data_IF_807723777896
#
_entry.id   IF_807723777896
#
_cell.length_a   1.000
_cell.length_b   1.000
_cell.length_c   1.000
_cell.angle_alpha   90.00
_cell.angle_beta   90.00
_cell.angle_gamma   90.00
#
_symmetry.space_group_name_H-M   'P 1'
#
loop_
_entity.id
_entity.type
_entity.pdbx_description
1 polymer ?
#
# COMPACT_ATOMS: atom_id res chain seq x y z
N UNK A 1 -10.17 -15.37 4.89
CA UNK A 1 -9.36 -14.36 4.32
C UNK A 1 -9.09 -13.75 5.44
N UNK A 2 -8.02 -13.51 6.24
CA UNK A 2 -7.29 -12.15 7.41
C UNK A 2 -7.45 -11.05 6.76
N UNK A 3 -8.07 -9.90 7.82
CA UNK A 3 -7.91 -8.51 7.39
C UNK A 3 -6.87 -7.51 8.56
N UNK A 4 -6.00 -6.94 7.07
CA UNK A 4 -5.07 -6.16 7.87
C UNK A 4 -5.35 -4.69 7.42
N UNK A 5 -4.41 -3.89 7.49
CA UNK A 5 -4.42 -2.04 8.20
C UNK A 5 -3.24 -1.92 8.15
N UNK A 6 -3.30 -0.83 7.42
CA UNK A 6 -1.44 -0.03 7.32
C UNK A 6 -1.94 0.60 8.85
N UNK A 7 -0.55 0.97 9.31
CA UNK A 7 -0.61 1.26 10.46
C UNK A 7 -0.20 3.68 10.24
N UNK A 8 -0.29 3.79 8.97
CA UNK A 8 0.12 5.16 8.48
C UNK A 8 -1.13 6.10 9.52
N UNK A 9 -2.48 5.38 8.80
CA UNK A 9 -3.72 5.56 9.60
C UNK A 9 -2.87 6.75 11.40
N UNK A 10 -2.57 6.03 11.66
CA UNK A 10 -1.81 6.46 12.97
C UNK A 10 -0.85 7.89 13.04
N UNK A 11 0.11 8.19 12.08
CA UNK A 11 1.19 9.06 12.52
C UNK A 11 0.60 9.89 12.28
N UNK A 12 -0.39 11.00 12.34
CA UNK A 12 -0.33 12.45 12.35
C UNK A 12 -0.97 12.13 13.99
N UNK A 13 -0.87 11.59 14.73
CA UNK A 13 -1.52 11.54 15.72
C UNK A 13 -0.54 10.97 17.12
N UNK A 14 0.86 10.23 16.49
CA UNK A 14 1.76 9.69 17.46
C UNK A 14 3.38 10.13 16.90
N UNK A 15 4.38 10.28 17.96
CA UNK A 15 5.27 10.06 17.60
C UNK A 15 6.17 9.58 16.51
N UNK A 16 5.63 8.11 16.59
CA UNK A 16 6.69 7.21 15.60
C UNK A 16 6.21 5.73 15.31
N UNK A 17 6.54 5.29 14.54
CA UNK A 17 6.06 4.12 14.21
C UNK A 17 5.72 2.69 15.54
N UNK A 18 6.41 2.47 16.68
CA UNK A 18 5.91 1.96 17.89
C UNK A 18 4.82 2.17 18.54
N UNK A 19 4.25 3.59 18.64
CA UNK A 19 3.38 4.31 19.18
C UNK A 19 2.22 3.60 18.32
N UNK A 20 2.69 4.01 16.78
CA UNK A 20 1.30 3.59 15.81
C UNK A 20 1.09 2.54 15.98
N UNK A 21 1.81 1.15 16.16
CA UNK A 21 1.37 0.04 16.91
C UNK A 21 0.68 -0.01 17.66
N UNK A 22 1.44 0.35 19.01
CA UNK A 22 0.33 0.54 20.11
C UNK A 22 -0.97 1.46 20.43
N UNK A 23 -1.36 1.68 19.26
CA UNK A 23 -2.82 2.80 18.99
C UNK A 23 -3.94 1.97 18.72
N UNK A 24 -3.57 0.48 18.11
CA UNK A 24 -4.37 -0.35 17.33
C UNK A 24 -4.66 -1.64 18.60
N UNK A 25 -4.66 -1.39 19.91
CA UNK A 25 -4.82 -2.03 21.15
C UNK A 25 -6.57 -2.04 20.98
N UNK A 26 -6.83 -2.96 20.83
CA UNK A 26 -8.12 -2.89 21.05
C UNK A 26 -9.37 -2.47 19.61
N UNK A 27 -8.79 -2.15 19.20
CA UNK A 27 -9.88 -1.95 17.67
C UNK A 27 -9.94 -3.15 16.94
N UNK A 28 -9.46 -4.43 16.99
CA UNK A 28 -10.01 -5.73 16.64
C UNK A 28 -8.91 -6.40 15.41
N UNK A 29 -8.03 -5.32 15.13
CA UNK A 29 -7.55 -5.81 13.75
C UNK A 29 -5.81 -6.67 14.44
N UNK A 30 -5.14 -7.82 13.92
CA UNK A 30 -4.30 -7.87 14.66
C UNK A 30 -3.22 -7.85 13.54
N UNK A 31 -3.72 -7.77 12.30
CA UNK A 31 -2.14 -7.95 11.02
C UNK A 31 -2.16 -6.56 10.55
N UNK A 32 -1.06 -5.87 10.24
CA UNK A 32 -0.56 -4.56 10.08
C UNK A 32 0.23 -4.65 8.59
N UNK A 33 -0.73 -3.07 7.89
CA UNK A 33 0.49 -3.12 7.28
C UNK A 33 1.33 -1.94 7.74
N UNK A 34 3.11 -2.23 7.43
CA UNK A 34 4.17 -1.37 7.66
C UNK A 34 4.87 -0.36 6.58
N UNK A 35 4.04 0.98 6.45
CA UNK A 35 4.49 1.47 5.48
C UNK A 35 5.45 2.69 5.44
N UNK A 36 6.34 2.30 4.75
CA UNK A 36 7.34 3.52 4.87
C UNK A 36 7.14 4.61 3.80
N UNK A 37 6.10 5.03 3.03
CA UNK A 37 5.42 5.77 1.70
C UNK A 37 5.95 7.05 2.27
N UNK A 38 6.12 7.52 3.28
CA UNK A 38 6.59 9.03 3.60
C UNK A 38 7.62 9.32 3.73
N UNK A 39 8.41 7.78 4.36
CA UNK A 39 9.75 7.81 4.50
C UNK A 39 10.95 9.18 4.07
N UNK A 40 10.42 9.16 2.87
CA UNK A 40 11.78 10.27 2.17
C UNK A 40 10.98 12.12 2.30
N UNK A 41 9.48 11.90 2.35
CA UNK A 41 8.73 12.93 2.43
C UNK A 41 8.91 13.48 3.98
N UNK A 42 8.30 12.64 4.41
CA UNK A 42 7.78 13.34 5.48
C UNK A 42 8.16 12.51 6.56
N UNK A 43 9.87 12.25 6.86
CA UNK A 43 10.92 11.21 7.40
C UNK A 43 10.78 11.54 9.08
N UNK A 44 9.97 11.89 9.74
CA UNK A 44 9.79 12.30 11.15
C UNK A 44 9.08 11.21 11.80
N UNK A 45 8.13 10.26 11.51
CA UNK A 45 7.51 9.15 12.05
C UNK A 45 8.42 7.92 12.28
N UNK A 46 8.98 7.69 10.51
CA UNK A 46 9.42 6.48 10.17
C UNK A 46 10.73 7.13 9.19
N UNK A 47 12.37 7.63 9.36
CA UNK A 47 13.48 7.70 8.89
C UNK A 47 13.70 6.59 8.76
N UNK A 48 13.89 6.38 6.90
CA UNK A 48 14.72 5.13 6.41
C UNK A 48 16.68 5.71 6.19
N UNK A 49 16.47 7.24 6.24
CA UNK A 49 17.72 7.53 5.85
C UNK A 49 19.15 8.22 6.86
N UNK A 50 18.75 7.98 7.88
CA UNK A 50 19.18 8.16 9.37
C UNK A 50 19.83 6.64 9.94
N UNK A 51 21.17 7.12 11.08
CA UNK A 51 22.29 5.67 11.47
C UNK A 51 21.41 4.72 11.90
N UNK A 52 20.12 5.21 12.98
CA UNK A 52 20.06 3.85 13.99
C UNK A 52 18.05 3.90 13.07
N UNK A 53 17.69 3.43 11.76
CA UNK A 53 16.82 3.45 11.17
C UNK A 53 16.75 1.74 11.61
N UNK A 54 17.44 1.00 11.38
CA UNK A 54 17.30 -0.04 12.20
C UNK A 54 17.04 -0.52 13.60
N UNK A 55 17.40 0.04 14.17
CA UNK A 55 16.87 -0.02 16.03
C UNK A 55 15.33 0.59 16.06
N UNK A 56 14.87 1.40 14.94
CA UNK A 56 13.74 2.19 14.65
C UNK A 56 12.53 1.06 14.53
N UNK A 57 12.84 0.47 13.23
CA UNK A 57 12.03 -0.82 12.68
C UNK A 57 11.69 -1.78 14.15
N UNK A 58 13.20 -2.28 14.60
CA UNK A 58 13.25 -3.51 15.94
C UNK A 58 12.07 -3.05 16.77
N UNK A 59 12.40 -1.77 17.05
CA UNK A 59 11.37 -1.21 18.12
C UNK A 59 9.28 -1.27 18.29
N UNK A 60 9.62 -1.26 16.60
CA UNK A 60 8.21 -1.45 16.11
C UNK A 60 7.79 -3.07 16.45
N UNK A 61 8.99 -3.93 15.37
CA UNK A 61 8.43 -5.27 15.59
C UNK A 61 8.54 -5.53 17.00
N UNK A 62 9.69 -5.55 17.73
CA UNK A 62 9.12 -5.67 19.44
C UNK A 62 7.58 -5.44 20.31
N UNK A 63 7.45 -4.07 20.06
CA UNK A 63 5.86 -3.41 20.10
C UNK A 63 4.79 -4.59 19.89
N UNK A 64 4.95 -4.48 18.11
CA UNK A 64 4.18 -5.59 17.61
C UNK A 64 4.02 -6.98 18.68
N UNK A 65 5.39 -7.26 18.54
CA UNK A 65 5.19 -9.36 19.28
C UNK A 65 4.60 -9.05 20.78
N UNK A 66 4.98 -7.90 21.73
CA UNK A 66 4.58 -7.61 22.93
C UNK A 66 2.90 -7.70 23.08
N UNK A 67 2.52 -7.07 22.15
CA UNK A 67 1.00 -6.72 21.56
C UNK A 67 0.12 -8.34 21.59
N UNK A 68 0.98 -8.79 20.68
CA UNK A 68 0.50 -9.42 19.54
C UNK A 68 -0.44 -9.33 18.09
N UNK A 69 0.47 -8.94 17.90
CA UNK A 69 0.05 -7.74 16.39
C UNK A 69 1.15 -8.57 15.39
N UNK A 70 0.90 -8.83 14.04
CA UNK A 70 1.51 -9.32 12.98
C UNK A 70 1.73 -8.06 12.09
N UNK A 71 3.41 -7.93 11.27
CA UNK A 71 3.00 -7.57 10.08
C UNK A 71 3.18 -8.33 9.16
N UNK A 72 2.39 -7.96 8.36
CA UNK A 72 1.75 -9.05 7.24
C UNK A 72 2.15 -8.47 4.89
N UNK A 73 2.56 -6.92 5.26
CA UNK A 73 2.49 -6.42 4.07
C UNK A 73 3.10 -5.21 4.38
N UNK A 74 4.19 -4.15 3.66
CA UNK A 74 4.71 -3.19 3.79
C UNK A 74 4.47 -1.92 2.43
N UNK A 75 4.09 -0.82 2.23
CA UNK A 75 4.12 -0.04 1.67
C UNK A 75 5.95 0.57 1.30
N UNK A 76 6.46 0.41 -0.02
CA UNK A 76 7.76 1.42 -0.56
C UNK A 76 7.52 2.73 0.04
N UNK A 77 8.60 2.78 0.05
CA UNK A 77 8.80 5.04 -0.09
C UNK A 77 8.64 5.04 -1.56
N UNK A 78 8.39 6.63 -1.35
CA UNK A 78 8.10 7.23 -2.45
C UNK A 78 9.67 7.50 -2.71
N UNK A 79 9.72 7.82 -4.15
CA UNK A 79 10.90 8.02 -4.37
C UNK A 79 10.88 8.40 -5.87
N UNK A 80 12.17 9.20 -6.25
CA UNK A 80 12.71 9.21 -8.00
C UNK A 80 13.01 7.96 -7.86
N UNK A 81 12.56 7.55 -9.23
CA UNK A 81 13.04 6.21 -9.47
C UNK A 81 14.57 6.49 -10.79
N UNK A 82 14.67 7.54 -11.27
CA UNK A 82 15.67 8.00 -12.19
C UNK A 82 16.40 9.30 -11.90
N UNK A 83 17.27 9.41 -12.52
CA UNK A 83 18.12 10.72 -12.39
C UNK A 83 18.68 10.88 -11.14
N UNK A 84 19.66 12.03 -11.17
CA UNK A 84 20.15 12.39 -9.72
C UNK A 84 20.05 11.62 -8.26
N UNK A 85 18.70 12.17 -8.20
CA UNK A 85 17.99 11.16 -6.51
C UNK A 85 17.80 10.00 -6.52
N UNK A 86 17.68 8.95 -7.86
CA UNK A 86 17.70 7.90 -7.93
C UNK A 86 18.25 6.96 -6.74
N UNK A 87 19.61 7.22 -6.99
CA UNK A 87 21.03 6.57 -6.26
C UNK A 87 20.12 6.54 -4.61
N UNK A 88 19.70 7.80 -4.14
CA UNK A 88 18.73 7.81 -2.77
C UNK A 88 17.75 6.79 -2.68
N UNK A 89 16.72 6.62 -3.54
CA UNK A 89 15.24 5.92 -3.76
C UNK A 89 16.13 4.43 -4.14
N UNK A 90 16.83 4.19 -4.60
CA UNK A 90 17.06 2.89 -4.62
C UNK A 90 17.94 2.53 -3.15
N UNK A 91 18.36 3.37 -2.44
CA UNK A 91 19.40 3.21 -0.95
C UNK A 91 17.68 2.68 -0.23
N UNK A 92 16.78 3.99 -0.03
CA UNK A 92 15.64 3.93 0.85
C UNK A 92 15.06 2.84 0.43
N UNK A 93 14.43 2.25 -1.01
CA UNK A 93 13.78 1.07 -1.01
C UNK A 93 14.49 -0.40 -0.60
N UNK A 94 15.61 -0.53 -0.45
CA UNK A 94 16.83 -1.71 0.00
C UNK A 94 16.84 -1.62 1.27
N UNK A 95 16.81 -0.64 2.10
CA UNK A 95 16.49 -0.39 3.49
C UNK A 95 15.18 -0.71 3.81
N UNK A 96 14.05 -0.35 3.51
CA UNK A 96 12.81 -1.40 3.33
C UNK A 96 12.68 -2.42 3.13
N UNK A 97 13.28 -3.26 1.99
CA UNK A 97 13.18 -4.67 1.80
C UNK A 97 14.06 -5.64 3.21
N UNK A 98 15.25 -4.79 3.68
CA UNK A 98 15.30 -5.15 4.71
C UNK A 98 14.80 -5.10 6.41
N UNK A 99 14.34 -3.94 6.14
CA UNK A 99 13.27 -3.97 7.32
C UNK A 99 11.82 -4.91 7.17
N UNK A 100 11.64 -5.10 6.25
CA UNK A 100 10.64 -6.13 5.97
C UNK A 100 11.45 -7.50 6.26
N UNK A 101 12.27 -8.21 6.03
CA UNK A 101 13.22 -9.34 6.71
C UNK A 101 13.01 -9.27 8.59
N UNK A 102 13.49 -8.13 9.03
CA UNK A 102 13.07 -7.63 10.54
C UNK A 102 11.54 -7.94 11.01
N UNK A 103 11.03 -7.05 9.99
CA UNK A 103 9.68 -7.22 10.72
C UNK A 103 8.80 -8.72 10.14
N UNK A 104 9.34 -9.44 9.10
CA UNK A 104 8.72 -11.42 9.08
C UNK A 104 7.81 -10.89 7.99
N UNK A 105 7.99 -9.50 6.81
CA UNK A 105 7.13 -9.24 5.96
C UNK A 105 7.64 -9.92 4.44
N UNK A 106 7.07 -10.73 4.10
CA UNK A 106 7.15 -11.50 2.57
C UNK A 106 6.67 -10.67 1.09
N UNK A 107 5.64 -9.54 1.49
CA UNK A 107 5.40 -8.86 0.54
C UNK A 107 5.24 -7.19 0.28
N UNK A 108 6.23 -6.37 -0.36
CA UNK A 108 6.35 -5.22 -0.25
C UNK A 108 5.44 -4.65 -1.59
N UNK A 109 4.47 -3.61 -1.29
CA UNK A 109 4.03 -2.97 -2.72
C UNK A 109 4.77 -1.77 -2.79
N UNK A 110 4.54 -1.23 -4.36
CA UNK A 110 5.45 -0.26 -4.73
C UNK A 110 4.78 0.54 -5.96
N UNK A 111 4.53 2.01 -5.63
CA UNK A 111 4.95 2.08 -6.99
C UNK A 111 5.31 2.14 -7.98
N UNK A 112 5.62 2.16 -9.31
CA UNK A 112 6.50 2.32 -10.60
C UNK A 112 6.42 4.30 -10.83
N UNK A 113 8.17 4.27 -11.49
CA UNK A 113 8.14 5.93 -11.48
C UNK A 113 6.86 6.63 -12.13
N UNK A 114 6.80 8.00 -12.03
CA UNK A 114 5.92 8.87 -12.30
C UNK A 114 7.22 9.44 -13.56
N UNK A 115 6.78 9.41 -14.89
CA UNK A 115 7.63 10.61 -15.58
C UNK A 115 6.89 11.13 -17.08
N UNK A 116 7.34 12.46 -16.36
CA UNK A 116 6.15 13.66 -17.58
C UNK A 116 6.66 13.42 -18.67
N UNK A 117 7.59 12.90 -19.18
CA UNK A 117 7.95 12.59 -20.83
C UNK A 117 7.21 11.70 -21.48
N UNK A 118 7.14 10.52 -20.69
CA UNK A 118 6.50 9.41 -21.09
C UNK A 118 4.99 9.20 -21.75
N UNK A 119 4.50 9.08 -22.51
CA UNK A 119 2.93 9.08 -22.92
C UNK A 119 2.84 8.39 -23.29
N UNK A 120 1.04 7.73 -22.95
CA UNK A 120 0.41 6.23 -23.37
C UNK A 120 0.37 6.01 -24.87
N UNK A 121 0.52 7.18 -25.68
CA UNK A 121 1.08 7.09 -26.77
C UNK A 121 2.42 6.31 -27.19
N UNK A 122 3.43 6.35 -26.61
CA UNK A 122 4.58 6.03 -27.56
C UNK A 122 4.53 4.59 -26.59
N UNK A 123 3.61 3.74 -25.97
CA UNK A 123 3.33 2.69 -25.39
C UNK A 123 4.38 2.22 -24.12
N UNK A 124 3.80 0.83 -23.51
CA UNK A 124 4.40 0.11 -22.41
C UNK A 124 5.87 0.44 -22.06
N UNK A 125 5.97 -0.46 -23.62
CA UNK A 125 7.99 -0.75 -23.24
C UNK A 125 8.28 0.10 -23.01
N UNK A 126 8.72 1.70 -23.42
CA UNK A 126 9.25 2.87 -23.16
C UNK A 126 9.11 3.29 -21.87
N UNK A 127 7.97 2.64 -21.11
CA UNK A 127 7.94 2.89 -19.45
C UNK A 127 8.71 1.94 -18.99
N UNK A 128 8.37 0.76 -19.23
CA UNK A 128 8.78 -0.61 -18.76
C UNK A 128 10.79 -0.26 -18.97
N UNK A 129 11.51 0.00 -20.18
CA UNK A 129 12.57 0.48 -19.86
C UNK A 129 13.48 1.45 -19.05
N UNK A 130 12.53 2.17 -19.17
CA UNK A 130 12.50 3.80 -18.15
C UNK A 130 12.77 2.97 -16.30
N UNK A 131 11.95 1.99 -16.27
CA UNK A 131 11.99 1.57 -14.73
C UNK A 131 12.98 0.08 -14.54
N UNK A 132 13.40 -0.26 -15.96
CA UNK A 132 14.01 -1.66 -15.17
C UNK A 132 15.53 -1.36 -14.31
N UNK A 133 15.87 -0.06 -14.69
CA UNK A 133 17.14 -0.16 -14.05
C UNK A 133 16.89 -0.21 -12.37
N UNK A 134 15.90 0.80 -11.92
CA UNK A 134 15.67 0.87 -10.81
C UNK A 134 15.47 -0.75 -9.82
N UNK A 135 14.26 -0.85 -10.52
CA UNK A 135 14.08 -2.12 -9.93
C UNK A 135 14.83 -3.52 -10.43
N UNK A 136 15.90 -3.63 -11.40
CA UNK A 136 16.99 -4.64 -11.17
C UNK A 136 18.02 -4.85 -10.14
N UNK A 137 18.22 -2.74 -9.90
CA UNK A 137 19.42 -2.95 -8.87
C UNK A 137 18.68 -3.52 -7.42
N UNK A 138 17.32 -3.57 -7.48
CA UNK A 138 16.76 -4.16 -6.00
C UNK A 138 16.78 -5.76 -5.96
N UNK A 139 17.08 -5.92 -7.10
CA UNK A 139 16.50 -7.86 -7.26
C UNK A 139 18.23 -8.67 -5.85
N UNK A 140 19.28 -7.94 -5.84
CA UNK A 140 19.93 -8.87 -4.73
C UNK A 140 19.39 -8.35 -3.56
N UNK A 141 18.71 -7.55 -2.96
CA UNK A 141 18.28 -7.62 -1.82
C UNK A 141 17.11 -8.19 -1.90
N UNK A 142 16.32 -7.94 -2.42
CA UNK A 142 14.82 -9.36 -2.67
C UNK A 142 15.47 -10.52 -2.24
N UNK A 143 16.63 -10.81 -3.10
CA UNK A 143 16.78 -12.44 -2.89
C UNK A 143 17.44 -12.77 -1.75
N UNK A 144 18.60 -11.78 -0.85
CA UNK A 144 18.88 -12.26 0.04
C UNK A 144 17.85 -12.52 1.74
N UNK A 145 16.41 -11.26 1.26
CA UNK A 145 15.71 -10.99 2.46
C UNK A 145 15.01 -11.97 2.06
N UNK A 146 14.50 -12.21 0.47
CA UNK A 146 12.88 -12.99 0.63
C UNK A 146 12.10 -12.34 0.31
N UNK A 147 11.94 -11.35 -0.20
CA UNK A 147 11.10 -10.30 -0.04
C UNK A 147 10.77 -9.90 -1.42
N UNK A 148 9.06 -10.26 -2.47
CA UNK A 148 8.74 -9.53 -3.18
C UNK A 148 8.20 -8.36 -3.20
N UNK A 149 7.94 -8.07 -4.26
CA UNK A 149 8.38 -5.89 -4.41
C UNK A 149 7.29 -6.46 -5.63
N UNK A 150 5.87 -5.69 -5.42
CA UNK A 150 4.71 -5.87 -5.73
C UNK A 150 4.66 -4.66 -6.94
N UNK A 151 3.95 -4.67 -7.62
CA UNK A 151 3.70 -3.38 -8.63
C UNK A 151 2.17 -3.27 -8.49
N UNK A 152 1.74 -1.78 -8.01
CA UNK A 152 0.92 -1.08 -7.83
C UNK A 152 -0.05 -0.35 -8.85
N UNK A 153 -1.45 -0.61 -9.17
CA UNK A 153 -2.06 0.04 -10.26
C UNK A 153 -1.71 1.28 -9.75
N UNK A 154 -1.67 2.14 -10.84
CA UNK A 154 -2.50 3.55 -10.52
C UNK A 154 -3.65 3.83 -11.30
N UNK A 155 -4.24 5.39 -11.29
CA UNK A 155 -5.16 5.70 -12.21
C UNK A 155 -4.51 6.43 -13.36
N UNK A 156 -5.40 6.41 -14.54
CA UNK A 156 -5.38 7.49 -14.90
C UNK A 156 -5.29 8.99 -14.96
N UNK A 157 -6.68 8.87 -14.28
CA UNK A 157 -6.51 10.60 -13.45
C UNK A 157 -5.80 10.76 -12.92
N UNK A 158 -4.50 10.42 -12.16
CA UNK A 158 -3.37 10.94 -11.67
C UNK A 158 -2.31 10.98 -13.06
N UNK A 159 -2.57 11.02 -13.79
CA UNK A 159 -1.99 11.31 -15.14
C UNK A 159 -2.54 11.84 -16.28
N UNK A 160 -2.13 13.18 -15.85
CA UNK A 160 -2.48 14.58 -17.06
C UNK A 160 -1.84 14.00 -17.76
N UNK A 161 -2.32 14.80 -18.58
CA UNK A 161 -1.48 15.13 -20.39
C UNK A 161 -1.23 13.50 -21.04
N UNK A 162 -2.09 12.31 -20.53
CA UNK A 162 -2.45 11.29 -21.19
C UNK A 162 -0.51 10.46 -21.09
N UNK A 163 -0.01 10.51 -19.79
CA UNK A 163 1.16 9.83 -19.17
C UNK A 163 1.00 8.44 -19.11
N UNK A 164 2.05 7.38 -19.07
CA UNK A 164 1.88 5.93 -18.87
C UNK A 164 2.24 6.12 -17.50
N UNK A 165 1.49 5.16 -17.29
CA UNK A 165 1.29 4.56 -15.51
C UNK A 165 0.60 2.94 -16.06
N UNK A 166 0.95 1.62 -15.18
CA UNK A 166 0.23 0.86 -15.04
C UNK A 166 -0.50 1.28 -14.65
N UNK A 167 -2.25 0.83 -14.98
CA UNK A 167 -3.58 1.30 -14.64
C UNK A 167 -4.40 0.06 -14.56
N UNK A 168 -4.06 -0.92 -15.16
CA UNK A 168 -4.29 -1.72 -15.41
C UNK A 168 -4.29 -3.55 -15.10
N UNK A 169 -4.79 -4.40 -14.97
CA UNK A 169 -4.35 -6.15 -14.72
C UNK A 169 -3.02 -6.39 -15.84
N UNK A 170 -3.70 -6.34 -17.21
CA UNK A 170 -2.66 -6.64 -18.66
C UNK A 170 -1.59 -5.57 -18.16
N UNK A 171 -1.55 -4.40 -17.60
CA UNK A 171 -0.07 -3.56 -17.78
C UNK A 171 0.90 -4.05 -17.05
N UNK A 172 -0.16 -3.97 -15.35
CA UNK A 172 0.91 -5.25 -14.51
C UNK A 172 1.57 -6.37 -14.58
N UNK A 173 0.38 -6.99 -15.31
CA UNK A 173 1.01 -8.00 -16.00
C UNK A 173 2.00 -8.59 -17.12
N UNK A 174 2.02 -7.44 -17.82
CA UNK A 174 3.30 -6.97 -18.86
C UNK A 174 4.15 -6.90 -18.11
N UNK A 175 4.27 -6.08 -17.67
CA UNK A 175 5.78 -5.06 -16.34
C UNK A 175 6.10 -6.25 -15.95
N UNK A 176 5.40 -7.30 -15.07
CA UNK A 176 5.94 -8.58 -14.53
C UNK A 176 6.57 -9.08 -15.09
N UNK A 177 6.31 -9.88 -16.32
CA UNK A 177 6.77 -10.40 -17.74
C UNK A 177 8.14 -10.22 -18.35
N UNK A 178 7.48 -7.93 -18.56
CA UNK A 178 9.14 -8.00 -18.90
C UNK A 178 10.37 -7.90 -17.73
N UNK A 179 9.55 -7.94 -16.69
CA UNK A 179 10.86 -7.76 -15.78
C UNK A 179 11.40 -9.32 -14.72
N UNK A 180 10.79 -10.31 -15.62
CA UNK A 180 11.19 -11.38 -15.74
C UNK A 180 11.96 -12.37 -14.67
N UNK A 181 11.33 -12.18 -13.23
CA UNK A 181 12.19 -12.62 -11.90
C UNK A 181 10.98 -13.10 -11.13
N UNK A 182 11.00 -13.97 -10.63
CA UNK A 182 9.55 -14.34 -9.59
C UNK A 182 9.65 -13.96 -8.46
N UNK A 183 10.19 -12.83 -8.25
CA UNK A 183 9.94 -12.18 -6.78
C UNK A 183 9.38 -10.55 -6.67
N UNK A 184 9.00 -10.64 -8.44
CA UNK A 184 8.09 -9.62 -8.78
C UNK A 184 6.51 -9.83 -8.62
N UNK A 185 5.77 -9.07 -8.33
CA UNK A 185 4.25 -9.36 -8.62
C UNK A 185 3.24 -7.83 -8.52
N UNK A 186 1.97 -8.33 -8.67
CA UNK A 186 1.44 -7.02 -8.41
C UNK A 186 0.21 -7.21 -7.09
N UNK A 187 0.03 -6.20 -6.52
CA UNK A 187 -0.85 -5.22 -6.07
C UNK A 187 -1.97 -4.75 -6.59
N UNK A 188 -3.34 -4.96 -6.16
CA UNK A 188 -4.52 -4.79 -6.71
C UNK A 188 -5.08 -3.39 -5.93
N UNK A 189 -4.97 -1.91 -5.89
CA UNK A 189 -5.56 -0.82 -5.76
C UNK A 189 -6.71 -0.49 -5.81
N UNK A 190 -8.07 -1.40 -5.34
CA UNK A 190 -9.19 -0.80 -5.57
C UNK A 190 -9.75 0.37 -5.99
N UNK A 191 -9.60 1.30 -5.19
CA UNK A 191 -10.07 2.99 -5.07
C UNK A 191 -9.36 3.29 -6.46
N UNK A 192 -8.00 3.25 -7.01
CA UNK A 192 -7.46 3.49 -8.14
C UNK A 192 -8.21 3.09 -8.92
N UNK A 193 -8.45 2.03 -9.22
CA UNK A 193 -9.42 1.21 -10.04
C UNK A 193 -10.95 1.40 -10.25
N UNK A 194 -11.40 2.02 -9.10
CA UNK A 194 -12.53 2.84 -9.19
C UNK A 194 -12.40 4.27 -9.81
N UNK A 195 -11.22 4.66 -9.30
CA UNK A 195 -11.24 6.43 -10.31
C UNK A 195 -11.12 5.89 -12.04
N UNK A 196 -10.96 4.99 -12.25
CA UNK A 196 -11.12 4.51 -14.15
C UNK A 196 -12.29 4.03 -14.37
N UNK A 197 -13.12 3.27 -13.23
CA UNK A 197 -14.06 2.85 -13.77
C UNK A 197 -14.30 1.49 -13.75
N UNK A 198 -13.06 0.57 -13.67
CA UNK A 198 -12.93 -0.85 -13.70
C UNK A 198 -13.71 -1.60 -13.47
N UNK A 199 -13.71 -2.32 -14.10
CA UNK A 199 -14.30 -3.78 -13.83
C UNK A 199 -13.86 -4.64 -12.95
N UNK A 200 -13.83 -4.92 -11.70
CA UNK A 200 -13.11 -5.00 -10.23
C UNK A 200 -12.97 -6.22 -10.20
N UNK A 201 -13.75 -6.68 -10.81
CA UNK A 201 -13.91 -8.62 -10.97
C UNK A 201 -12.87 -8.90 -12.00
N UNK A 202 -13.41 -8.34 -13.62
CA UNK A 202 -12.50 -8.58 -14.08
C UNK A 202 -11.11 -8.32 -14.22
N UNK A 203 -10.66 -7.30 -13.71
CA UNK A 203 -9.44 -7.27 -13.43
C UNK A 203 -8.34 -7.81 -12.35
N UNK A 204 -9.35 -8.01 -11.27
CA UNK A 204 -8.53 -9.21 -9.89
C UNK A 204 -7.97 -10.40 -10.50
N UNK A 205 -9.45 -11.27 -11.48
CA UNK A 205 -9.48 -12.30 -12.07
C UNK A 205 -7.61 -12.65 -13.14
N UNK A 206 -7.46 -11.27 -13.72
CA UNK A 206 -7.26 -11.29 -15.13
C UNK A 206 -5.40 -11.31 -14.22
N UNK A 207 -5.26 -10.77 -13.25
CA UNK A 207 -4.25 -10.56 -12.16
C UNK A 207 -4.03 -12.47 -11.97
N UNK A 208 -4.62 -12.52 -11.67
CA UNK A 208 -4.75 -14.23 -11.18
C UNK A 208 -3.53 -14.68 -10.33
N UNK A 209 -2.28 -15.33 -10.20
CA UNK A 209 -1.39 -15.83 -9.85
C UNK A 209 -0.72 -14.58 -9.37
N UNK A 210 -0.28 -13.49 -10.22
CA UNK A 210 0.67 -12.39 -9.54
C UNK A 210 -0.14 -11.66 -8.86
N UNK A 211 -1.36 -11.71 -8.36
CA UNK A 211 -1.34 -10.76 -7.40
C UNK A 211 -1.15 -11.43 -5.74
N UNK A 212 -0.80 -10.90 -5.16
CA UNK A 212 -0.26 -11.61 -4.17
C UNK A 212 -0.47 -10.57 -2.88
N UNK A 213 -1.03 -9.08 -3.01
CA UNK A 213 -1.47 -8.40 -2.19
C UNK A 213 -2.40 -7.08 -2.70
N UNK A 214 -3.49 -6.30 -2.13
CA UNK A 214 -4.69 -5.70 -2.20
C UNK A 214 -4.76 -4.52 -1.24
N UNK A 215 -4.66 -2.88 -2.13
CA UNK A 215 -5.22 -2.12 -1.02
C UNK A 215 -6.63 -1.82 -1.18
N UNK A 216 -7.16 -1.77 0.31
CA UNK A 216 -8.88 -1.69 -0.21
C UNK A 216 -8.88 -0.35 0.58
N UNK A 217 -9.71 0.47 0.06
CA UNK A 217 -10.06 1.58 0.47
C UNK A 217 -11.11 1.89 -0.65
N UNK A 218 -12.18 3.21 -0.31
CA UNK A 218 -13.26 3.37 -0.98
C UNK A 218 -12.91 5.10 -1.75
N UNK A 219 -13.61 5.15 -2.50
CA UNK A 219 -13.40 6.70 -2.99
C UNK A 219 -14.80 7.28 -3.95
N UNK A 220 -15.33 8.29 -4.00
CA UNK A 220 -16.19 8.48 -5.15
C UNK A 220 -16.20 8.53 -6.52
N UNK A 221 -15.12 7.91 -7.06
CA UNK A 221 -14.76 7.84 -8.64
C UNK A 221 -14.28 8.85 -9.21
N UNK A 222 -13.78 10.11 -8.14
CA UNK A 222 -13.14 11.12 -8.68
C UNK A 222 -12.22 11.88 -8.55
N UNK A 223 -11.86 11.32 -6.91
CA UNK A 223 -10.68 11.68 -6.16
C UNK A 223 -10.09 10.43 -5.06
N UNK A 224 -9.28 10.17 -4.96
CA UNK A 224 -8.77 9.11 -4.40
C UNK A 224 -8.59 10.14 -3.11
N UNK A 225 -9.92 9.25 -2.37
CA UNK A 225 -10.12 9.50 -1.03
C UNK A 225 -9.49 8.62 0.13
N UNK A 226 -9.08 7.81 0.42
CA UNK A 226 -8.69 6.32 0.79
C UNK A 226 -9.98 6.17 1.83
N UNK A 227 -11.15 6.29 1.91
CA UNK A 227 -12.27 6.38 2.46
C UNK A 227 -12.28 4.61 3.34
N UNK A 228 -13.50 4.87 3.95
CA UNK A 228 -13.46 3.63 4.72
C UNK A 228 -14.82 3.06 3.74
N UNK A 229 -14.80 1.37 3.43
CA UNK A 229 -15.61 0.76 2.39
C UNK A 229 -17.36 1.17 2.79
N UNK A 230 -18.38 1.84 1.76
CA UNK A 230 -19.77 1.94 1.99
C UNK A 230 -19.28 3.41 1.78
N UNK A 231 -18.29 4.25 2.00
CA UNK A 231 -18.72 5.82 2.04
C UNK A 231 -18.47 6.11 0.50
N UNK A 232 -18.11 5.89 -0.30
CA UNK A 232 -17.71 6.27 -1.62
C UNK A 232 -18.34 5.30 -2.52
N UNK A 233 -17.88 4.67 -3.84
CA UNK A 233 -18.72 3.80 -4.74
C UNK A 233 -18.16 2.80 -5.43
N UNK A 234 -17.03 2.27 -4.70
CA UNK A 234 -16.43 0.98 -5.02
C UNK A 234 -17.32 -0.57 -5.16
N UNK A 235 -17.40 -1.59 -6.30
CA UNK A 235 -18.12 -2.17 -6.06
C UNK A 235 -17.52 -3.59 -4.94
N UNK A 236 -17.09 -3.16 -3.84
CA UNK A 236 -17.28 -4.83 -2.99
C UNK A 236 -17.88 -5.93 -2.99
N UNK A 237 -18.81 -6.26 -4.17
CA UNK A 237 -19.47 -7.34 -4.60
C UNK A 237 -18.66 -8.22 -5.76
N UNK A 238 -18.19 -7.20 -6.11
CA UNK A 238 -16.83 -7.36 -7.60
C UNK A 238 -15.78 -7.79 -7.24
N UNK A 239 -15.23 -6.92 -5.83
CA UNK A 239 -14.05 -6.90 -5.64
C UNK A 239 -13.52 -7.85 -5.08
N UNK A 240 -14.73 -9.12 -4.11
CA UNK A 240 -14.85 -9.82 -3.28
C UNK A 240 -14.72 -11.14 -3.86
N UNK A 241 -15.50 -11.17 -4.86
CA UNK A 241 -15.92 -11.93 -5.65
C UNK A 241 -14.87 -12.48 -6.76
N UNK A 242 -13.73 -11.15 -7.23
CA UNK A 242 -12.91 -11.10 -7.88
C UNK A 242 -11.66 -12.34 -7.19
N UNK A 243 -11.36 -11.93 -5.66
CA UNK A 243 -10.48 -12.41 -4.98
C UNK A 243 -10.86 -13.81 -4.48
N UNK A 244 -11.78 -14.65 -4.46
CA UNK A 244 -12.56 -15.37 -4.34
C UNK A 244 -12.26 -16.24 -5.75
N UNK A 245 -12.72 -15.95 -6.73
CA UNK A 245 -12.29 -16.68 -7.78
C UNK A 245 -10.90 -16.85 -8.08
N UNK A 246 -10.11 -15.28 -8.44
CA UNK A 246 -8.72 -15.53 -8.66
C UNK A 246 -7.83 -16.42 -7.82
N UNK A 247 -8.19 -16.90 -6.56
CA UNK A 247 -7.48 -17.87 -5.96
C UNK A 247 -6.81 -17.36 -4.48
N UNK A 248 -7.00 -15.56 -4.25
CA UNK A 248 -6.30 -14.81 -3.85
C UNK A 248 -6.15 -15.37 -2.30
N UNK A 249 -4.96 -15.90 -1.83
CA UNK A 249 -4.38 -15.74 -0.08
C UNK A 249 -4.11 -15.05 0.65
N UNK A 250 -4.11 -13.87 0.14
CA UNK A 250 -3.69 -13.05 0.55
C UNK A 250 -4.33 -12.17 1.85
N UNK A 251 -3.97 -11.03 2.20
CA UNK A 251 -4.39 -10.44 3.06
C UNK A 251 -5.79 -9.47 2.98
N UNK A 252 -6.63 -8.91 3.33
CA UNK A 252 -7.64 -7.97 2.99
C UNK A 252 -7.71 -6.88 3.81
N UNK A 253 -6.49 -6.02 2.76
CA UNK A 253 -5.36 -5.18 3.68
C UNK A 253 -5.95 -3.72 3.16
N UNK A 254 -6.94 -3.08 4.35
CA UNK A 254 -7.19 -1.38 4.27
C UNK A 254 -6.19 -0.60 4.19
N UNK A 255 -6.47 0.17 3.36
CA UNK A 255 -5.43 1.12 2.79
C UNK A 255 -6.46 2.34 3.16
N UNK A 256 -6.62 3.16 4.48
CA UNK A 256 -8.15 3.68 4.64
C UNK A 256 -7.70 5.11 5.56
N UNK A 257 -6.90 5.71 5.62
CA UNK A 257 -6.06 6.52 6.68
C UNK A 257 -7.20 7.65 6.50
N UNK A 258 -7.82 7.97 5.77
CA UNK A 258 -8.79 9.71 5.74
C UNK A 258 -10.48 8.92 6.10
N UNK A 259 -10.39 8.09 7.05
CA UNK A 259 -11.69 8.03 7.67
C UNK A 259 -12.15 9.07 8.05
N UNK A 260 -11.56 10.33 8.75
CA UNK A 260 -11.93 11.33 8.82
C UNK A 260 -11.42 12.12 7.85
N UNK A 261 -11.51 13.09 6.55
CA UNK A 261 -11.49 13.53 5.96
C UNK A 261 -9.82 14.15 5.80
N UNK A 262 -8.97 13.87 4.94
CA UNK A 262 -7.95 14.03 4.66
C UNK A 262 -7.19 15.18 4.02
N UNK A 263 -8.22 16.16 3.40
CA UNK A 263 -8.26 17.08 3.10
C UNK A 263 -8.20 18.35 4.06
N UNK A 264 -8.11 18.29 5.24
CA UNK A 264 -7.97 19.48 6.29
C UNK A 264 -7.09 20.72 5.64
N UNK A 265 -7.82 21.55 5.98
CA UNK A 265 -6.88 22.44 5.11
C UNK A 265 -5.86 23.20 6.66
N UNK A 266 -4.74 22.82 5.44
CA UNK A 266 -3.39 23.10 6.64
C UNK A 266 -3.41 24.10 7.56
N UNK A 267 -4.11 25.34 7.16
CA UNK A 267 -4.00 26.61 8.01
C UNK A 267 -4.96 26.31 9.43
N UNK A 268 -6.33 24.86 9.75
CA UNK A 268 -6.59 24.77 10.95
C UNK A 268 -5.57 24.82 12.13
N UNK A 269 -5.21 26.01 12.85
CA UNK A 269 -4.51 25.85 13.80
C UNK A 269 -5.22 25.22 15.64
N UNK A 270 -6.56 25.46 15.21
CA UNK A 270 -6.95 25.29 16.73
C UNK A 270 -7.58 23.65 17.39
N UNK A 271 -7.92 23.86 18.48
CA UNK A 271 -7.35 22.59 19.64
C UNK A 271 -8.54 21.60 18.69
N UNK A 272 -9.76 21.86 17.72
CA UNK A 272 -10.35 20.63 16.68
C UNK A 272 -9.41 20.56 15.38
N UNK A 273 -8.24 21.34 14.91
CA UNK A 273 -7.52 21.11 13.76
C UNK A 273 -7.42 19.63 13.60
N UNK A 274 -7.08 18.35 14.55
CA UNK A 274 -7.46 17.30 14.76
C UNK A 274 -8.37 16.80 15.21
N UNK A 275 -8.71 15.19 15.22
CA UNK A 275 -9.31 14.23 16.13
C UNK A 275 -8.13 13.81 17.07
N UNK A 276 -8.86 13.40 18.17
CA UNK A 276 -7.82 12.95 19.10
C UNK A 276 -7.73 11.32 18.77
N UNK A 277 -6.80 10.88 19.43
CA UNK A 277 -6.23 9.39 19.35
C UNK A 277 -7.03 8.64 19.29
N UNK A 278 -8.54 8.00 20.45
CA UNK A 278 -9.26 7.60 21.26
C UNK A 278 -10.40 8.25 19.91
N UNK A 279 -10.98 8.82 19.38
CA UNK A 279 -11.81 8.96 18.16
C UNK A 279 -11.10 8.41 17.01
N UNK A 280 -9.89 8.82 16.66
CA UNK A 280 -9.29 7.71 15.74
C UNK A 280 -9.24 6.62 15.44
N UNK A 281 -9.17 6.15 17.08
CA UNK A 281 -9.04 4.33 17.49
C UNK A 281 -10.45 3.88 17.10
N UNK A 282 -11.60 4.67 17.76
CA UNK A 282 -12.77 4.56 17.39
C UNK A 282 -13.27 4.02 15.87
N UNK A 283 -13.07 5.02 15.06
CA UNK A 283 -12.96 4.70 13.48
C UNK A 283 -12.61 3.81 13.00
N UNK A 284 -11.11 3.34 13.47
CA UNK A 284 -10.08 2.34 12.97
C UNK A 284 -11.25 0.83 13.44
N UNK A 285 -11.39 0.82 14.86
CA UNK A 285 -12.22 -0.52 15.23
C UNK A 285 -13.61 0.04 14.48
N UNK A 286 -14.23 0.23 13.69
CA UNK A 286 -15.32 0.52 12.81
C UNK A 286 -15.39 0.21 11.54
N UNK A 287 -13.45 0.86 10.91
CA UNK A 287 -13.69 -0.30 9.91
C UNK A 287 -12.93 -1.37 10.16
N UNK A 288 -12.63 -1.87 11.33
CA UNK A 288 -12.48 -3.78 11.25
C UNK A 288 -13.54 -3.89 11.40
N UNK A 289 -15.05 -3.82 11.88
CA UNK A 289 -15.96 -3.96 11.51
C UNK A 289 -16.49 -4.49 10.58
N UNK A 290 -16.31 -3.42 9.68
CA UNK A 290 -16.75 -2.91 8.03
C UNK A 290 -16.66 -4.53 7.53
N UNK A 291 -15.08 -4.43 7.93
CA UNK A 291 -14.49 -5.48 6.69
C UNK A 291 -14.82 -6.77 6.90
N UNK A 292 -15.05 -7.03 8.18
CA UNK A 292 -15.43 -8.21 8.85
C UNK A 292 -16.71 -8.20 8.15
N UNK A 293 -17.35 -7.88 8.45
CA UNK A 293 -19.20 -7.83 7.34
C UNK A 293 -19.03 -8.52 6.40
N UNK A 294 -18.54 -7.27 5.27
CA UNK A 294 -17.74 -7.67 4.15
C UNK A 294 -17.16 -8.92 3.57
N UNK A 295 -16.53 -9.53 4.20
CA UNK A 295 -15.84 -10.76 4.05
C UNK A 295 -16.86 -12.14 4.78
N UNK A 296 -17.36 -11.49 5.96
CA UNK A 296 -18.32 -12.42 6.30
C UNK A 296 -19.55 -13.11 5.71
N UNK A 297 -20.17 -11.36 5.00
CA UNK A 297 -21.11 -11.86 3.65
C UNK A 297 -20.86 -13.29 2.75
N UNK A 298 -19.56 -13.33 2.77
CA UNK A 298 -19.26 -14.00 1.45
C UNK A 298 -18.73 -15.65 2.64
N UNK A 299 -18.93 -15.62 3.38
CA UNK A 299 -18.53 -17.07 4.06
C UNK A 299 -16.71 -17.16 3.92
N UNK A 300 -15.54 -15.80 3.56
CA UNK A 300 -14.48 -16.34 3.76
C UNK A 300 -13.51 -15.31 4.71
N UNK A 301 -14.21 -14.71 5.75
CA UNK A 301 -13.91 -14.43 6.63
C UNK A 301 -13.12 -15.15 7.60
N UNK A 302 -11.93 -15.03 8.05
CA UNK A 302 -10.87 -15.53 9.10
C UNK A 302 -10.24 -14.91 9.86
N UNK A 303 -10.47 -15.39 11.23
CA UNK A 303 -9.77 -14.60 13.07
C UNK A 303 -8.48 -14.36 12.49
#
# INVERSE_FOLDING_TARGET
MKIATTIEEMYPLVENTAEAVSAYVGTGFKYLDYSFYDSLIKPQKNPLMVDDWKDRVLRAKETADELGFTFVQAHAPVCEIRGKDAETGITATIRSIEACKILGIKNMVIHSGFYSDLKRADGSLAYFKENEPFFRALIPAMEENDVNILFENSAVNFCPDGLFFPCSAKELNDFIEFMNHPLFGAAWDVGHANLDNRDQYKEITELGKNLKAVHIHDNNGKRDQHTAPFIGTCDFDAIVKGLIDSGYEGYFTLEAPSFFADNRNENLNGPLAEVSLEIKREAVALLYKISKHILSTYDIYED
#
